data_IF_945150645121
#
_entry.id   IF_945150645121
#
_cell.length_a   1.000
_cell.length_b   1.000
_cell.length_c   1.000
_cell.angle_alpha   90.00
_cell.angle_beta   90.00
_cell.angle_gamma   90.00
#
_symmetry.space_group_name_H-M   'P 1'
#
loop_
_entity.id
_entity.type
_entity.pdbx_description
1 polymer ?
#
# COMPACT_ATOMS: atom_id res chain seq x y z
N UNK A 1 -15.15 16.53 -23.08
CA UNK A 1 -14.60 16.73 -22.24
C UNK A 1 -14.69 17.68 -21.09
N UNK A 2 -14.80 17.47 -19.99
CA UNK A 2 -15.39 18.65 -18.96
C UNK A 2 -14.44 19.04 -18.00
N UNK A 3 -13.03 17.86 -17.67
CA UNK A 3 -11.48 18.46 -16.77
C UNK A 3 -10.88 18.46 -16.62
N UNK A 4 -10.37 17.82 -18.33
CA UNK A 4 -9.03 18.07 -19.20
C UNK A 4 -8.19 18.89 -18.70
N UNK A 5 -8.48 20.09 -18.28
CA UNK A 5 -7.43 20.95 -18.16
C UNK A 5 -6.99 20.90 -16.29
N UNK A 6 -7.64 19.58 -15.72
CA UNK A 6 -7.34 20.00 -14.53
C UNK A 6 -6.31 18.82 -14.45
N UNK A 7 -6.14 18.19 -15.41
CA UNK A 7 -4.71 16.94 -15.52
C UNK A 7 -3.49 17.99 -15.33
N UNK A 8 -3.14 17.68 -14.51
CA UNK A 8 -1.25 18.28 -14.39
C UNK A 8 -0.31 17.57 -15.33
N UNK A 9 0.38 18.74 -15.70
CA UNK A 9 1.40 18.31 -16.53
C UNK A 9 2.73 18.53 -15.53
N UNK A 10 3.61 17.21 -15.26
CA UNK A 10 4.36 17.20 -14.01
C UNK A 10 4.62 16.04 -13.65
N UNK A 11 6.19 15.99 -13.39
CA UNK A 11 6.76 14.50 -12.54
C UNK A 11 5.57 14.16 -11.63
N UNK A 12 5.97 12.96 -11.30
CA UNK A 12 4.79 12.02 -10.55
C UNK A 12 3.55 12.79 -9.77
N UNK A 13 3.03 13.85 -11.19
CA UNK A 13 1.89 14.26 -10.85
C UNK A 13 0.39 13.33 -11.84
N UNK A 14 -0.83 13.40 -11.03
CA UNK A 14 -1.63 12.59 -11.67
C UNK A 14 -3.10 13.32 -11.42
N UNK A 15 -4.03 13.18 -12.12
CA UNK A 15 -5.44 13.32 -11.50
C UNK A 15 -6.15 12.09 -11.52
N UNK A 16 -6.58 12.24 -9.87
CA UNK A 16 -6.58 11.19 -8.81
C UNK A 16 -8.41 11.12 -9.26
N UNK A 17 -8.94 9.75 -9.58
CA UNK A 17 -10.05 9.41 -9.69
C UNK A 17 -10.66 8.50 -8.42
N UNK A 18 -11.74 9.54 -7.63
CA UNK A 18 -12.28 8.38 -6.59
C UNK A 18 -13.73 8.15 -7.05
N UNK A 19 -14.17 7.22 -7.78
CA UNK A 19 -15.53 6.19 -7.71
C UNK A 19 -15.87 6.09 -6.09
N UNK A 20 -16.84 6.13 -5.85
CA UNK A 20 -17.72 5.85 -4.75
C UNK A 20 -19.51 5.37 -5.40
N UNK A 21 -19.89 4.36 -4.17
CA UNK A 21 -21.25 3.90 -4.02
C UNK A 21 -21.38 3.78 -2.62
N UNK A 22 -22.58 4.47 -2.04
CA UNK A 22 -23.08 4.46 -0.62
C UNK A 22 -24.68 4.25 -0.62
N UNK A 23 -24.87 3.88 -0.14
CA UNK A 23 -26.78 3.43 0.69
C UNK A 23 -27.37 4.91 0.37
N UNK A 24 -28.99 5.06 0.05
CA UNK A 24 -29.05 6.58 0.29
C UNK A 24 -31.03 5.86 0.70
N UNK A 25 -31.31 4.61 0.69
CA UNK A 25 -32.75 4.36 1.06
C UNK A 25 -33.11 4.90 2.03
N UNK A 26 -33.90 5.70 2.33
CA UNK A 26 -34.93 6.69 3.66
C UNK A 26 -35.65 5.62 4.49
N UNK A 27 -34.52 4.72 5.00
CA UNK A 27 -34.82 3.81 6.37
C UNK A 27 -34.16 3.88 7.53
N UNK A 28 -34.80 3.48 8.81
CA UNK A 28 -34.25 3.55 9.75
C UNK A 28 -33.68 2.13 10.39
N UNK A 29 -34.15 0.66 9.85
CA UNK A 29 -34.31 -0.30 10.21
C UNK A 29 -32.80 -0.81 9.27
N UNK A 30 -32.06 -2.02 9.97
CA UNK A 30 -30.86 -2.79 9.34
C UNK A 30 -31.15 -3.85 8.41
N UNK A 31 -30.69 -3.33 7.09
CA UNK A 31 -30.88 -4.44 6.13
C UNK A 31 -30.16 -3.74 5.00
N UNK A 32 -29.77 -4.37 3.82
CA UNK A 32 -29.01 -4.04 2.78
C UNK A 32 -29.81 -3.49 2.44
N UNK A 33 -29.92 -1.90 1.46
CA UNK A 33 -30.46 -1.17 1.11
C UNK A 33 -30.65 -1.52 -0.32
N UNK A 34 -32.07 -1.09 -0.68
CA UNK A 34 -32.39 -1.30 -1.97
C UNK A 34 -32.30 0.07 -2.99
N UNK A 35 -31.54 1.33 -2.50
CA UNK A 35 -31.40 2.36 -3.25
C UNK A 35 -30.17 3.05 -2.71
N UNK A 36 -28.80 3.09 -3.81
CA UNK A 36 -27.65 3.21 -3.93
C UNK A 36 -27.35 4.64 -4.85
N UNK A 37 -26.13 5.52 -4.42
CA UNK A 37 -25.60 6.62 -5.46
C UNK A 37 -24.36 6.32 -5.64
N UNK A 38 -24.28 6.45 -7.33
CA UNK A 38 -22.85 6.03 -6.96
C UNK A 38 -22.33 7.59 -7.68
N UNK A 39 -20.85 7.90 -7.36
CA UNK A 39 -20.48 8.95 -7.80
C UNK A 39 -19.41 9.38 -8.19
N UNK A 40 -18.72 9.43 -9.11
CA UNK A 40 -17.18 9.76 -9.31
C UNK A 40 -16.83 11.16 -8.89
N UNK A 41 -15.74 11.42 -8.17
CA UNK A 41 -14.93 12.81 -7.66
C UNK A 41 -13.39 12.87 -8.61
N UNK A 42 -13.07 13.45 -8.75
CA UNK A 42 -11.75 13.97 -9.13
C UNK A 42 -11.26 14.97 -8.70
N UNK A 43 -9.89 15.05 -9.02
CA UNK A 43 -8.89 16.48 -8.77
C UNK A 43 -7.53 15.88 -9.19
N UNK A 44 -6.90 17.28 -9.13
CA UNK A 44 -5.10 16.82 -8.80
C UNK A 44 -4.34 16.57 -7.55
N UNK A 45 -4.02 15.58 -7.85
CA UNK A 45 -3.24 14.70 -6.74
C UNK A 45 -1.80 15.36 -7.27
N UNK A 46 -0.95 15.21 -5.87
CA UNK A 46 0.61 15.27 -5.22
C UNK A 46 1.26 13.81 -4.50
N UNK A 47 1.97 13.97 -4.65
CA UNK A 47 2.84 12.87 -4.29
C UNK A 47 2.79 13.02 -2.66
N UNK A 48 1.91 11.82 -1.84
CA UNK A 48 1.92 11.55 -0.30
C UNK A 48 2.88 12.06 0.24
N UNK A 49 3.93 11.30 0.04
CA UNK A 49 5.05 11.17 0.48
C UNK A 49 6.47 11.82 0.19
N UNK A 50 7.15 12.89 1.12
CA UNK A 50 8.39 13.57 0.34
C UNK A 50 9.51 13.41 0.96
N UNK A 51 9.49 12.01 2.24
CA UNK A 51 10.51 11.20 2.54
C UNK A 51 10.54 9.57 2.84
N UNK A 52 11.21 8.84 2.87
CA UNK A 52 10.88 7.72 3.52
C UNK A 52 10.05 7.44 4.83
N UNK A 53 8.98 6.41 4.88
CA UNK A 53 8.67 6.58 5.74
C UNK A 53 9.05 5.89 7.07
N UNK A 54 9.10 6.50 8.35
CA UNK A 54 8.94 5.63 9.64
C UNK A 54 7.58 4.97 9.99
N UNK A 55 7.57 3.65 10.17
CA UNK A 55 7.09 2.96 10.81
C UNK A 55 6.58 1.83 12.41
N UNK A 56 5.61 1.65 12.59
CA UNK A 56 5.07 1.27 13.59
C UNK A 56 4.62 -0.10 13.37
N UNK A 57 5.03 -1.26 13.88
CA UNK A 57 4.44 -2.64 13.92
C UNK A 57 3.22 -2.34 14.93
N UNK A 58 1.92 -2.68 14.44
CA UNK A 58 0.89 -2.78 15.73
C UNK A 58 0.77 -4.20 16.08
N UNK A 59 0.85 -4.24 17.54
CA UNK A 59 0.87 -5.40 18.38
C UNK A 59 -1.33 -5.55 19.19
N UNK A 60 -1.99 -4.57 18.88
CA UNK A 60 -3.06 -4.31 19.54
C UNK A 60 -4.37 -4.34 18.83
N UNK A 61 -3.95 -3.09 17.79
CA UNK A 61 -5.01 -2.96 16.80
C UNK A 61 -5.26 -4.08 15.47
N UNK A 62 -6.26 -4.45 15.31
CA UNK A 62 -6.50 -5.33 13.71
C UNK A 62 -6.82 -4.49 13.00
N UNK A 63 -6.55 -4.46 11.71
CA UNK A 63 -7.08 -3.68 10.20
C UNK A 63 -8.63 -4.30 10.12
N UNK A 64 -8.38 -5.95 10.07
CA UNK A 64 -9.18 -6.36 9.68
C UNK A 64 -8.93 -8.12 9.94
N UNK A 65 -9.88 -8.87 10.06
CA UNK A 65 -10.30 -10.09 10.80
C UNK A 65 -10.69 -11.07 9.36
N UNK A 66 -10.19 -12.42 9.67
CA UNK A 66 -11.00 -13.26 8.55
C UNK A 66 -12.03 -13.38 8.63
N UNK A 67 -13.45 -13.97 7.40
CA UNK A 67 -13.90 -13.37 7.10
C UNK A 67 -14.78 -12.20 7.18
N UNK A 68 -13.78 -11.43 7.48
CA UNK A 68 -14.25 -9.80 7.52
C UNK A 68 -14.46 -9.23 6.37
N UNK A 69 -14.33 -7.63 6.16
CA UNK A 69 -14.26 -6.98 5.28
C UNK A 69 -13.39 -6.31 4.42
N UNK A 70 -11.69 -6.90 4.98
CA UNK A 70 -10.38 -6.31 4.85
C UNK A 70 -9.52 -5.97 3.36
N UNK A 71 -10.55 -7.16 2.65
CA UNK A 71 -10.28 -7.68 1.44
C UNK A 71 -10.57 -6.04 0.48
N UNK A 72 -11.90 -5.73 0.78
CA UNK A 72 -12.96 -5.02 -0.21
C UNK A 72 -12.37 -3.59 0.47
N UNK A 73 -12.32 -2.31 -0.69
CA UNK A 73 -12.13 -1.24 -0.58
C UNK A 73 -13.56 -0.66 0.26
N UNK A 74 -14.00 -0.49 1.20
CA UNK A 74 -14.96 0.14 2.16
C UNK A 74 -14.57 0.94 2.82
N UNK A 75 -15.54 1.65 3.42
CA UNK A 75 -15.13 2.75 4.09
C UNK A 75 -14.76 2.63 5.47
N UNK A 76 -15.44 1.39 5.97
CA UNK A 76 -15.89 0.86 7.49
C UNK A 76 -14.12 0.70 8.03
N UNK A 77 -13.30 0.11 7.15
CA UNK A 77 -11.69 -0.50 7.23
C UNK A 77 -11.10 0.88 7.63
N UNK A 78 -11.59 1.99 6.59
CA UNK A 78 -10.25 3.25 7.15
C UNK A 78 -11.15 3.50 8.24
N UNK A 79 -12.24 3.95 8.49
CA UNK A 79 -12.61 4.77 9.56
C UNK A 79 -11.53 3.77 10.67
N UNK A 80 -11.66 2.78 10.81
CA UNK A 80 -11.13 1.66 12.08
C UNK A 80 -9.44 1.71 12.35
N UNK A 81 -8.65 2.18 11.21
CA UNK A 81 -7.78 2.29 11.10
C UNK A 81 -7.17 4.30 11.52
N UNK A 82 -8.30 4.58 11.59
CA UNK A 82 -7.77 6.03 12.23
C UNK A 82 -7.01 6.53 13.04
N UNK A 83 -8.18 5.94 14.29
CA UNK A 83 -7.42 5.74 15.72
C UNK A 83 -5.92 5.34 16.09
N UNK A 84 -5.54 3.99 15.75
CA UNK A 84 -3.84 3.59 15.71
C UNK A 84 -3.24 4.35 15.31
N UNK A 85 -3.71 4.99 13.41
CA UNK A 85 -3.06 5.33 13.00
C UNK A 85 -2.08 7.18 13.82
N UNK A 86 -3.02 7.59 14.24
CA UNK A 86 -3.30 8.68 14.89
C UNK A 86 -2.46 8.42 15.99
N UNK A 87 -2.52 7.42 17.05
CA UNK A 87 -1.19 6.78 17.92
C UNK A 87 -0.21 6.73 17.06
N UNK A 88 0.24 6.22 16.48
CA UNK A 88 1.33 6.25 16.03
C UNK A 88 2.30 7.35 15.33
N UNK A 89 1.41 8.38 14.58
CA UNK A 89 1.84 9.73 14.62
C UNK A 89 2.20 10.44 15.55
N UNK A 90 1.60 10.43 17.05
CA UNK A 90 1.76 11.02 17.90
C UNK A 90 3.18 10.16 18.81
N UNK A 91 3.42 9.39 18.07
CA UNK A 91 4.88 8.65 18.73
C UNK A 91 6.11 9.16 17.68
N UNK A 92 5.64 9.30 17.00
CA UNK A 92 6.89 10.14 15.72
C UNK A 92 6.58 9.15 14.59
N UNK A 93 6.18 8.18 14.38
CA UNK A 93 5.38 7.31 12.87
C UNK A 93 4.86 8.18 11.67
N UNK A 94 5.06 7.93 10.59
CA UNK A 94 4.29 8.28 9.72
C UNK A 94 3.07 7.72 9.38
N UNK A 95 3.18 6.11 9.39
CA UNK A 95 2.40 4.89 9.57
C UNK A 95 2.38 3.98 10.16
N UNK A 96 1.46 3.39 10.48
CA UNK A 96 1.26 1.50 11.14
C UNK A 96 1.48 0.83 10.40
N UNK A 97 2.04 -0.43 10.31
CA UNK A 97 2.62 -1.61 9.84
C UNK A 97 1.34 -2.76 10.43
N UNK A 98 0.73 -3.34 9.88
CA UNK A 98 -0.38 -3.75 10.13
C UNK A 98 -0.37 -5.43 10.34
N UNK A 99 -0.46 -6.25 11.22
CA UNK A 99 -0.27 -7.41 12.02
C UNK A 99 -1.73 -8.00 11.80
N UNK A 100 -1.57 -9.43 11.50
CA UNK A 100 -2.81 -10.15 12.07
C UNK A 100 -3.92 -10.46 12.83
N UNK A 101 -5.16 -10.30 12.83
CA UNK A 101 -5.48 -9.95 14.24
C UNK A 101 -5.63 -10.93 14.95
N UNK A 102 -5.07 -12.06 14.91
CA UNK A 102 -5.02 -13.20 15.64
C UNK A 102 -3.89 -12.92 17.17
N UNK A 103 -2.58 -13.10 16.44
CA UNK A 103 -1.34 -13.58 16.98
C UNK A 103 -0.54 -11.87 17.22
N UNK A 104 -1.01 -11.20 15.92
CA UNK A 104 -0.18 -9.96 15.42
C UNK A 104 1.27 -10.27 15.43
N UNK A 105 1.66 -11.43 14.90
CA UNK A 105 3.15 -12.09 14.67
C UNK A 105 3.54 -11.85 13.03
N UNK A 106 2.26 -11.88 12.54
CA UNK A 106 2.47 -11.82 10.84
C UNK A 106 2.48 -10.43 10.37
N UNK A 107 2.88 -10.08 9.17
CA UNK A 107 2.70 -8.57 8.40
C UNK A 107 1.55 -8.71 7.48
N UNK A 108 0.68 -7.74 7.24
CA UNK A 108 0.07 -7.36 6.32
C UNK A 108 -0.09 -6.53 5.43
N UNK A 109 -0.12 -5.17 5.72
CA UNK A 109 -0.58 -3.81 5.01
C UNK A 109 0.59 -2.95 5.62
N UNK A 110 0.45 -1.93 5.16
CA UNK A 110 1.57 -0.54 5.60
C UNK A 110 0.47 0.66 5.48
N UNK A 111 -0.25 1.14 7.07
CA UNK A 111 -1.29 1.60 6.94
C UNK A 111 -2.41 1.52 5.77
N UNK A 112 -2.66 2.20 4.26
CA UNK A 112 -3.87 2.31 3.57
C UNK A 112 -3.13 1.53 2.26
N UNK A 113 -1.83 0.79 2.26
CA UNK A 113 -0.85 0.32 0.90
C UNK A 113 -0.67 -1.26 1.52
N UNK A 114 -1.16 -2.06 0.21
CA UNK A 114 0.38 -2.84 0.64
C UNK A 114 1.84 -3.09 0.84
N UNK A 115 2.30 -3.99 1.13
CA UNK A 115 3.68 -3.84 1.72
C UNK A 115 4.12 -4.89 1.11
N UNK A 116 6.07 -4.64 0.64
CA UNK A 116 6.95 -5.54 0.13
C UNK A 116 8.50 -5.24 0.96
N UNK A 117 9.03 -6.03 0.86
CA UNK A 117 10.31 -6.23 1.33
C UNK A 117 11.24 -6.92 0.44
N UNK A 118 12.64 -6.77 0.97
CA UNK A 118 13.62 -7.26 -0.26
C UNK A 118 14.18 -8.38 0.98
N UNK A 119 14.40 -9.71 1.21
CA UNK A 119 14.72 -10.42 1.83
C UNK A 119 15.62 -11.33 1.11
N UNK A 120 16.85 -11.85 1.45
CA UNK A 120 17.91 -12.14 0.68
C UNK A 120 17.92 -12.54 -0.52
N UNK A 121 17.64 -10.71 -1.23
CA UNK A 121 17.68 -10.57 -2.77
C UNK A 121 16.06 -10.98 -3.29
N UNK A 122 15.26 -11.42 -2.59
CA UNK A 122 13.89 -11.95 -2.91
C UNK A 122 12.90 -10.75 -2.87
N UNK A 123 11.88 -10.51 -4.14
CA UNK A 123 10.92 -9.59 -3.67
C UNK A 123 9.83 -10.34 -3.01
N UNK A 124 9.21 -10.35 -1.38
CA UNK A 124 8.58 -10.61 -0.65
C UNK A 124 7.59 -9.60 -0.28
N UNK A 125 6.36 -10.07 -0.92
CA UNK A 125 5.25 -10.02 0.24
C UNK A 125 4.32 -10.59 0.43
N UNK A 126 3.40 -10.28 1.59
CA UNK A 126 2.23 -10.94 2.06
C UNK A 126 1.47 -11.63 1.39
N UNK A 127 0.60 -12.86 1.04
CA UNK A 127 -0.22 -13.33 0.15
C UNK A 127 -1.64 -12.69 0.45
N UNK A 128 -2.26 -12.52 -0.94
CA UNK A 128 -3.68 -12.66 -1.01
C UNK A 128 -4.69 -13.26 0.10
N UNK A 129 -5.46 -12.58 0.58
CA UNK A 129 -6.15 -13.21 2.29
C UNK A 129 -7.50 -12.50 2.24
N UNK A 130 -8.62 -12.71 2.63
CA UNK A 130 -10.13 -11.87 3.38
C UNK A 130 -9.51 -10.56 4.22
N UNK A 131 -8.06 -10.46 4.57
CA UNK A 131 -7.26 -9.68 5.49
C UNK A 131 -6.39 -8.36 4.46
N UNK A 132 -6.17 -8.69 3.64
CA UNK A 132 -5.32 -7.96 2.39
C UNK A 132 -6.10 -7.86 1.26
N UNK A 133 -5.97 -5.93 0.89
CA UNK A 133 -6.81 -5.62 -0.01
C UNK A 133 -6.10 -6.11 -1.18
N UNK A 134 -6.78 -7.07 -2.26
CA UNK A 134 -5.75 -7.26 -3.45
C UNK A 134 -5.40 -6.00 -4.85
N UNK A 135 -4.40 -5.31 -4.11
CA UNK A 135 -3.96 -3.63 -4.42
C UNK A 135 -3.32 -3.82 -6.43
N UNK A 136 -4.32 -3.37 -7.52
CA UNK A 136 -3.36 -3.09 -8.58
C UNK A 136 -2.30 -2.71 -8.31
N UNK A 137 -1.91 -1.74 -7.84
CA UNK A 137 -0.62 -1.44 -7.59
C UNK A 137 0.36 -2.56 -7.20
N UNK A 138 0.44 -3.30 -6.23
CA UNK A 138 1.30 -4.24 -5.84
C UNK A 138 0.98 -6.02 -6.91
N UNK A 139 0.28 -6.21 -8.00
CA UNK A 139 -0.03 -6.52 -8.90
C UNK A 139 1.10 -6.15 -10.00
N UNK A 140 1.03 -5.17 -10.30
CA UNK A 140 1.53 -4.19 -11.42
C UNK A 140 3.41 -4.53 -10.77
N UNK A 141 3.55 -4.16 -9.57
CA UNK A 141 5.05 -4.42 -8.71
C UNK A 141 5.45 -5.22 -9.09
N UNK A 142 4.81 -6.25 -8.72
CA UNK A 142 5.32 -8.24 -8.98
C UNK A 142 5.45 -8.39 -10.09
N UNK A 143 4.26 -8.17 -10.88
CA UNK A 143 4.40 -8.67 -12.22
C UNK A 143 5.90 -8.11 -13.49
N UNK A 144 6.22 -6.66 -12.66
CA UNK A 144 7.56 -5.62 -13.34
C UNK A 144 8.73 -6.27 -12.65
N UNK A 145 8.83 -6.49 -11.79
CA UNK A 145 9.76 -7.32 -10.65
C UNK A 145 10.31 -8.73 -11.35
N UNK A 146 9.27 -9.59 -11.76
CA UNK A 146 9.51 -10.91 -12.22
C UNK A 146 10.35 -10.16 -14.03
N UNK A 147 9.25 -9.39 -14.67
CA UNK A 147 9.73 -9.18 -15.44
C UNK A 147 11.61 -8.54 -15.84
N UNK A 148 11.77 -7.78 -14.79
CA UNK A 148 12.93 -7.63 -14.68
C UNK A 148 14.27 -8.48 -14.01
N UNK A 149 13.43 -9.92 -13.64
CA UNK A 149 14.28 -11.10 -13.24
C UNK A 149 14.37 -11.00 -11.72
N UNK A 150 13.89 -10.24 -11.23
CA UNK A 150 14.18 -10.27 -9.60
C UNK A 150 12.92 -11.79 -9.10
N UNK A 151 13.38 -12.13 -8.36
CA UNK A 151 12.66 -13.43 -7.70
C UNK A 151 11.86 -12.77 -6.92
N UNK A 152 10.46 -13.61 -6.71
CA UNK A 152 9.15 -13.06 -6.55
C UNK A 152 8.84 -13.73 -5.48
N UNK A 153 8.22 -14.22 -4.34
CA UNK A 153 7.74 -14.55 -3.20
C UNK A 153 6.20 -14.01 -2.81
N UNK A 154 5.28 -14.60 -2.58
CA UNK A 154 4.10 -14.14 -2.11
C UNK A 154 3.97 -15.17 -0.75
N UNK A 155 4.38 -14.84 0.61
CA UNK A 155 4.22 -16.00 1.37
C UNK A 155 4.35 -14.28 2.68
N UNK A 156 4.18 -15.19 3.91
CA UNK A 156 3.74 -14.68 4.84
C UNK A 156 5.02 -14.60 5.37
N UNK A 157 5.00 -13.39 6.55
CA UNK A 157 6.39 -12.29 6.69
C UNK A 157 6.24 -12.76 8.24
N UNK A 158 6.86 -12.94 8.99
CA UNK A 158 6.88 -12.63 10.10
C UNK A 158 7.52 -11.69 11.16
N UNK A 159 6.60 -11.29 12.32
CA UNK A 159 8.12 -9.69 12.60
C UNK A 159 9.00 -9.85 13.45
N UNK A 160 8.87 -11.41 13.70
CA UNK A 160 10.50 -11.61 13.93
C UNK A 160 11.04 -11.87 12.83
N UNK A 161 10.95 -12.33 11.76
CA UNK A 161 12.11 -12.46 10.37
C UNK A 161 12.35 -10.98 10.09
N UNK A 162 11.60 -9.86 10.32
CA UNK A 162 11.75 -8.56 9.93
C UNK A 162 12.89 -7.68 11.20
N UNK A 163 12.68 -8.38 12.13
CA UNK A 163 13.80 -8.15 13.66
C UNK A 163 14.93 -8.82 13.18
N UNK A 164 15.10 -9.63 13.17
CA UNK A 164 16.48 -10.76 13.24
C UNK A 164 16.58 -10.57 11.81
N UNK A 165 16.12 -10.22 10.71
CA UNK A 165 16.36 -10.20 9.12
C UNK A 165 17.05 -8.39 9.23
N UNK A 166 16.45 -7.66 9.37
CA UNK A 166 17.23 -5.83 9.54
C UNK A 166 19.12 -6.08 10.32
N UNK A 167 18.48 -6.66 11.47
CA UNK A 167 19.99 -6.97 12.29
C UNK A 167 20.79 -7.91 11.54
N UNK A 168 20.62 -8.68 11.41
CA UNK A 168 21.11 -9.97 10.37
C UNK A 168 21.68 -9.26 8.84
N UNK A 169 21.27 -8.53 8.32
CA UNK A 169 21.28 -7.71 7.00
C UNK A 169 20.86 -8.28 5.85
N UNK A 170 19.75 -9.67 6.33
CA UNK A 170 18.96 -10.25 5.00
C UNK A 170 17.92 -9.48 4.40
N UNK A 171 17.62 -8.74 5.51
CA UNK A 171 16.32 -7.65 4.67
C UNK A 171 16.88 -6.66 4.65
N UNK A 172 17.15 -6.27 3.56
CA UNK A 172 17.56 -4.85 2.79
C UNK A 172 16.84 -3.65 2.47
N UNK A 173 15.54 -4.13 1.79
CA UNK A 173 14.85 -3.10 1.35
C UNK A 173 13.48 -3.46 2.21
N UNK A 174 12.74 -2.43 2.55
CA UNK A 174 10.81 -2.45 2.86
C UNK A 174 10.34 -1.08 2.26
N UNK A 175 9.21 -1.36 1.30
CA UNK A 175 8.04 0.03 0.98
C UNK A 175 6.96 -0.86 0.45
N UNK A 176 5.96 0.73 1.18
CA UNK A 176 4.72 0.52 1.02
C UNK A 176 4.03 0.40 -0.89
N UNK A 177 3.02 -0.41 -1.07
CA UNK A 177 2.79 -0.05 -2.59
C UNK A 177 1.39 0.01 -2.95
N UNK A 178 1.06 1.21 -3.66
CA UNK A 178 -0.48 1.53 -3.68
C UNK A 178 -0.39 2.78 -4.46
N UNK A 179 -1.80 3.09 -5.20
CA UNK A 179 -2.09 3.96 -6.09
C UNK A 179 -1.59 5.60 -6.15
N UNK A 180 -1.91 5.82 -4.54
CA UNK A 180 -1.45 6.92 -4.00
C UNK A 180 0.15 7.28 -3.87
N UNK A 181 0.59 6.37 -3.30
CA UNK A 181 2.17 6.36 -3.02
C UNK A 181 3.16 5.97 -4.34
N UNK A 182 2.18 5.32 -4.77
CA UNK A 182 2.91 4.25 -6.14
C UNK A 182 4.01 3.26 -5.66
N UNK A 183 5.20 3.79 -4.68
CA UNK A 183 6.20 3.18 -3.94
C UNK A 183 6.34 3.83 -3.06
N UNK A 184 5.94 3.54 -2.24
CA UNK A 184 6.89 4.63 -0.82
C UNK A 184 7.79 3.66 0.22
N UNK A 185 9.26 4.22 -0.37
CA UNK A 185 10.38 3.81 0.67
C UNK A 185 9.86 4.00 2.15
N UNK A 186 10.53 2.35 3.01
CA UNK A 186 10.66 2.47 4.08
C UNK A 186 11.78 2.20 4.90
N UNK A 187 12.65 3.54 5.79
CA UNK A 187 13.64 4.12 6.16
C UNK A 187 13.47 2.89 7.95
N UNK A 188 12.26 2.94 8.24
CA UNK A 188 12.63 2.35 10.24
C UNK A 188 11.50 1.87 10.16
N UNK A 189 11.25 0.89 10.33
CA UNK A 189 10.42 -0.33 11.10
C UNK A 189 10.39 -0.71 12.76
N UNK A 190 9.64 0.08 13.59
CA UNK A 190 9.68 -0.06 14.93
C UNK A 190 9.13 -0.89 15.49
N UNK A 191 9.83 -1.93 15.96
CA UNK A 191 9.41 -3.36 16.46
C UNK A 191 9.24 -3.00 18.09
N UNK A 192 8.46 -3.27 18.84
CA UNK A 192 8.11 -3.24 20.00
C UNK A 192 9.14 -2.07 21.17
N UNK A 193 9.04 -1.11 20.44
CA UNK A 193 9.63 0.19 20.97
C UNK A 193 11.15 0.14 20.40
N UNK A 194 11.58 -0.56 19.90
CA UNK A 194 12.91 -0.49 18.94
C UNK A 194 12.41 -0.44 17.64
N UNK A 195 13.23 0.64 17.10
CA UNK A 195 13.53 1.08 15.81
C UNK A 195 14.89 0.55 15.17
N UNK A 196 14.34 -0.48 14.05
CA UNK A 196 15.52 -1.11 12.79
C UNK A 196 14.99 -0.08 11.78
N UNK A 197 16.90 0.05 11.71
CA UNK A 197 16.75 1.36 10.63
C UNK A 197 17.25 0.43 9.04
N UNK A 198 16.45 1.19 7.98
CA UNK A 198 17.44 0.61 6.70
C UNK A 198 18.04 0.93 5.80
N UNK A 199 18.88 1.22 5.15
CA UNK A 199 19.89 1.86 4.48
C UNK A 199 19.37 2.11 3.34
N UNK A 200 18.39 2.89 2.56
CA UNK A 200 18.24 3.39 1.26
C UNK A 200 19.02 4.34 0.23
N UNK A 201 19.75 3.37 -0.38
CA UNK A 201 20.24 3.77 -1.69
C UNK A 201 19.87 3.95 -2.88
N UNK A 202 19.93 4.38 -3.66
CA UNK A 202 19.43 4.70 -5.20
C UNK A 202 19.47 3.54 -6.09
N UNK A 203 20.38 2.46 -5.65
CA UNK A 203 20.27 0.88 -6.26
C UNK A 203 19.03 0.05 -5.61
N UNK A 204 19.09 0.21 -4.59
CA UNK A 204 17.59 -0.41 -4.22
C UNK A 204 16.61 -0.56 -5.65
N UNK A 205 15.68 -1.85 -5.39
CA UNK A 205 15.08 -2.62 -6.19
C UNK A 205 13.80 -1.79 -6.45
N UNK A 206 13.45 -1.35 -5.23
CA UNK A 206 11.59 -0.34 -5.14
C UNK A 206 12.01 0.59 -5.96
N UNK A 207 13.36 1.43 -6.23
CA UNK A 207 13.44 2.58 -7.19
C UNK A 207 13.43 2.16 -8.69
N UNK A 208 13.88 1.03 -9.50
CA UNK A 208 13.99 0.90 -10.21
C UNK A 208 12.36 0.51 -10.92
N UNK A 209 11.98 -0.53 -10.18
CA UNK A 209 10.52 -0.74 -10.16
C UNK A 209 9.21 0.48 -10.45
N UNK A 210 9.47 1.76 -9.54
CA UNK A 210 8.88 2.56 -9.60
C UNK A 210 9.26 3.32 -10.88
N UNK A 211 10.32 3.34 -11.15
CA UNK A 211 10.88 4.01 -12.64
C UNK A 211 10.21 3.09 -14.14
N UNK A 212 10.54 2.22 -13.61
CA UNK A 212 9.46 1.24 -14.49
C UNK A 212 7.70 1.36 -14.97
N UNK A 213 7.47 1.43 -13.22
CA UNK A 213 6.19 1.59 -13.71
C UNK A 213 5.31 3.17 -13.89
N UNK A 214 6.56 3.80 -13.84
CA UNK A 214 6.16 5.27 -13.97
C UNK A 214 6.42 5.89 -15.74
N UNK A 215 7.41 4.92 -16.28
CA UNK A 215 7.87 4.69 -17.59
C UNK A 215 6.48 4.72 -18.49
N UNK A 216 5.82 3.13 -17.66
CA UNK A 216 4.28 2.81 -18.62
C UNK A 216 3.54 3.90 -18.33
N UNK A 217 3.20 4.49 -16.98
CA UNK A 217 1.89 5.34 -16.36
C UNK A 217 1.90 6.79 -17.71
N UNK A 218 3.07 6.93 -17.95
CA UNK A 218 3.59 8.28 -18.18
C UNK A 218 3.50 8.58 -20.20
N UNK A 219 3.57 6.64 -20.02
CA UNK A 219 3.77 6.46 -22.08
C UNK A 219 5.20 6.41 -22.30
N UNK A 220 6.19 6.63 -21.79
CA UNK A 220 7.20 6.83 -21.78
C UNK A 220 7.88 5.70 -22.31
N UNK A 221 7.29 4.33 -22.25
CA UNK A 221 7.90 2.80 -22.62
C UNK A 221 6.40 2.33 -23.50
N UNK A 222 6.81 0.94 -24.41
CA UNK A 222 5.42 0.21 -24.67
C UNK A 222 4.66 -0.57 -23.40
N UNK A 223 3.67 -0.27 -23.19
CA UNK A 223 2.85 -0.78 -22.54
C UNK A 223 2.20 -2.43 -23.15
N UNK A 224 3.38 -3.63 -22.27
CA UNK A 224 3.04 -5.01 -22.98
C UNK A 224 1.81 -5.19 -22.42
N UNK A 225 0.98 -4.54 -21.13
CA UNK A 225 -0.06 -5.44 -20.53
C UNK A 225 -1.02 -4.95 -20.63
N UNK A 226 -0.99 -3.75 -21.56
CA UNK A 226 -2.31 -2.87 -22.05
C UNK A 226 -2.80 -2.37 -21.02
N UNK A 227 -1.84 -2.12 -19.64
CA UNK A 227 -2.82 -1.41 -18.41
C UNK A 227 -3.22 0.02 -18.49
N UNK A 228 -2.97 0.76 -19.64
CA UNK A 228 -2.77 1.93 -19.90
C UNK A 228 -3.91 2.26 -21.45
N UNK A 229 -5.03 3.13 -20.47
CA UNK A 229 -5.68 3.52 -21.46
C UNK A 229 -6.48 5.13 -21.72
N UNK A 230 -6.54 5.25 -23.08
CA UNK A 230 -6.41 6.70 -23.82
C UNK A 230 -7.70 7.43 -23.37
N UNK A 231 -7.74 8.57 -22.81
CA UNK A 231 -9.21 9.13 -22.70
C UNK A 231 -9.51 10.38 -23.28
#
# INVERSE_FOLDING_TARGET
DVDRDWVPNGPDSAYYLRPLVFATEERMGLKSSDEFLFMVMGGPFRPLFAKPLRVKVEREYSRAAPGGTGFAKCAGNYAAAMYPTQMAKEQGFDQVLWTDAFTHQHIEESGAMNVAFVIDDVVVTPPLSDTILDGVTRASVLELARELGYAVEERTVDVAELADGIEGGSVTEAFGVGTAASIAPIETISIDGVDHTLKIDESAKMFELRRRLNAIRFGETTDTHSWMTTI
#
